data_IF_323793304714
#
_entry.id   IF_323793304714
#
_cell.length_a   1.000
_cell.length_b   1.000
_cell.length_c   1.000
_cell.angle_alpha   90.00
_cell.angle_beta   90.00
_cell.angle_gamma   90.00
#
_symmetry.space_group_name_H-M   'P 1'
#
loop_
_entity.id
_entity.type
_entity.pdbx_description
1 polymer ?
#
# COMPACT_ATOMS: atom_id res chain seq x y z
N UNK A 1 17.06 15.16 36.87
CA UNK A 1 16.24 15.26 35.61
C UNK A 1 16.18 13.71 34.69
N UNK A 2 15.57 12.90 34.88
CA UNK A 2 15.99 11.43 34.21
C UNK A 2 15.60 11.55 32.43
N UNK A 3 16.56 11.90 32.34
CA UNK A 3 16.49 11.82 30.48
C UNK A 3 15.94 10.48 30.14
N UNK A 4 14.59 10.26 28.85
CA UNK A 4 14.46 9.47 28.36
C UNK A 4 15.14 8.80 27.29
N UNK A 5 14.90 7.50 26.74
CA UNK A 5 15.96 6.92 25.88
C UNK A 5 15.27 7.47 24.86
N UNK A 6 16.28 7.50 23.71
CA UNK A 6 15.15 7.67 22.02
C UNK A 6 14.27 6.58 22.21
N UNK A 7 14.44 5.64 22.22
CA UNK A 7 13.30 4.60 22.54
C UNK A 7 12.28 4.72 23.21
N UNK A 8 12.31 5.67 24.08
CA UNK A 8 10.48 6.08 24.38
C UNK A 8 10.56 7.40 24.35
N UNK A 9 10.85 7.89 23.40
CA UNK A 9 10.74 9.20 22.99
C UNK A 9 10.09 8.80 21.53
N UNK A 10 10.21 8.13 20.81
CA UNK A 10 10.06 7.24 19.56
C UNK A 10 8.83 6.76 19.61
N UNK A 11 7.63 7.57 19.25
CA UNK A 11 6.53 7.29 18.90
C UNK A 11 5.98 7.10 17.62
N UNK A 12 4.70 6.29 16.88
CA UNK A 12 5.05 6.39 15.60
C UNK A 12 3.97 7.00 16.03
N UNK A 13 2.96 8.16 15.72
CA UNK A 13 1.74 8.89 15.04
C UNK A 13 0.93 8.09 14.01
N UNK A 14 0.29 7.11 14.66
CA UNK A 14 -0.78 6.35 13.99
C UNK A 14 -2.33 7.11 14.00
N UNK A 15 -1.99 7.79 14.22
CA UNK A 15 -3.90 8.32 14.83
C UNK A 15 -4.32 8.98 13.52
N UNK A 16 -3.46 9.09 12.31
CA UNK A 16 -4.44 9.29 11.10
C UNK A 16 -3.55 8.44 10.35
N UNK A 17 -4.32 8.08 8.87
CA UNK A 17 -3.64 7.82 7.26
C UNK A 17 -3.03 8.67 7.10
N UNK A 18 -1.85 8.24 6.03
CA UNK A 18 -1.68 9.43 4.83
C UNK A 18 -2.18 9.55 4.60
N UNK A 19 -1.99 11.23 3.98
CA UNK A 19 -2.59 11.71 3.01
C UNK A 19 -2.51 11.02 1.71
N UNK A 20 -2.99 11.23 0.27
CA UNK A 20 -2.70 10.81 -0.50
C UNK A 20 -1.40 12.12 -1.45
N UNK A 21 -1.58 13.29 -0.69
CA UNK A 21 -0.78 14.38 -1.05
C UNK A 21 0.67 14.08 -0.35
N UNK A 22 0.96 13.60 0.76
CA UNK A 22 2.24 13.14 1.57
C UNK A 22 2.51 11.91 0.93
N UNK A 23 1.83 10.83 0.15
CA UNK A 23 2.15 9.34 -1.08
C UNK A 23 2.94 10.04 -2.08
N UNK A 24 1.70 11.01 -2.90
CA UNK A 24 2.18 11.72 -4.10
C UNK A 24 3.62 12.45 -3.79
N UNK A 25 3.88 14.03 -2.75
CA UNK A 25 4.98 14.44 -2.37
C UNK A 25 6.31 13.45 -2.21
N UNK A 26 5.94 12.87 -1.43
CA UNK A 26 7.01 11.42 -1.20
C UNK A 26 7.57 10.60 -3.01
N UNK A 27 6.50 10.64 -3.53
CA UNK A 27 6.60 10.12 -5.17
C UNK A 27 7.29 10.80 -6.30
N UNK A 28 6.86 12.58 -6.24
CA UNK A 28 7.24 13.18 -7.10
C UNK A 28 8.92 13.97 -7.14
N UNK A 29 9.56 13.51 -5.90
CA UNK A 29 11.01 14.19 -5.58
C UNK A 29 11.59 13.15 -5.92
N UNK A 30 11.53 11.80 -6.77
CA UNK A 30 12.64 10.84 -6.57
C UNK A 30 12.94 10.29 -7.76
N UNK A 31 13.97 10.34 -8.36
CA UNK A 31 14.51 9.32 -10.05
C UNK A 31 15.25 7.93 -9.33
N UNK A 32 15.48 7.18 -10.30
CA UNK A 32 15.78 5.72 -10.20
C UNK A 32 15.06 4.65 -10.78
N UNK A 33 14.46 3.62 -9.23
CA UNK A 33 13.45 2.87 -9.94
C UNK A 33 12.05 3.28 -10.06
N UNK A 34 11.65 4.37 -9.36
CA UNK A 34 10.18 5.06 -9.97
C UNK A 34 10.23 5.71 -11.43
N UNK A 35 11.55 5.59 -12.38
CA UNK A 35 11.57 5.90 -13.75
C UNK A 35 9.90 5.24 -14.80
N UNK A 36 9.38 6.33 -15.10
CA UNK A 36 8.46 5.95 -15.98
C UNK A 36 6.91 5.69 -15.19
N UNK A 37 7.10 5.75 -13.54
CA UNK A 37 5.97 5.73 -12.92
C UNK A 37 4.81 7.00 -13.39
N UNK A 38 3.42 6.29 -13.46
CA UNK A 38 2.53 7.38 -13.79
C UNK A 38 1.15 6.46 -12.68
N UNK A 39 1.28 7.51 -11.76
CA UNK A 39 0.37 7.11 -10.11
C UNK A 39 -0.71 7.52 -10.38
N UNK A 40 -2.14 6.68 -10.41
CA UNK A 40 -3.65 7.92 -9.77
C UNK A 40 -3.69 6.94 -8.41
N UNK A 41 -4.90 7.89 -7.67
CA UNK A 41 -5.04 7.61 -6.54
C UNK A 41 -6.98 7.48 -6.75
N UNK A 42 -7.29 6.33 -6.05
CA UNK A 42 -8.63 6.03 -5.89
C UNK A 42 -9.12 6.08 -4.49
N UNK A 43 -10.16 7.09 -3.87
CA UNK A 43 -10.91 6.53 -2.71
C UNK A 43 -12.24 5.70 -2.81
N UNK A 44 -11.83 4.45 -2.80
CA UNK A 44 -13.29 3.27 -3.51
C UNK A 44 -14.34 3.59 -2.49
N UNK A 45 -14.65 4.50 -1.56
CA UNK A 45 -16.10 5.25 -1.10
C UNK A 45 -16.45 5.87 -1.97
N UNK A 46 -15.61 6.58 -3.20
CA UNK A 46 -16.06 7.74 -4.16
C UNK A 46 -16.74 7.15 -5.14
N UNK A 47 -16.33 5.19 -5.31
CA UNK A 47 -16.37 4.87 -6.78
C UNK A 47 -18.08 4.63 -6.81
N UNK A 48 -19.07 5.61 -7.52
CA UNK A 48 -19.96 4.97 -7.93
C UNK A 48 -20.01 4.36 -9.24
N UNK A 49 -21.22 2.94 -8.69
CA UNK A 49 -21.16 2.09 -10.15
C UNK A 49 -20.10 1.22 -10.29
N UNK A 50 -20.29 0.42 -11.50
CA UNK A 50 -18.95 -0.68 -11.73
C UNK A 50 -17.76 -0.33 -11.56
N UNK A 51 -17.05 -1.39 -10.71
CA UNK A 51 -15.22 -1.30 -11.05
C UNK A 51 -14.63 -1.76 -12.38
N UNK A 52 -14.41 -0.66 -13.04
CA UNK A 52 -13.69 -1.09 -14.13
C UNK A 52 -12.20 -0.74 -14.12
N UNK A 53 -11.19 -1.68 -15.09
CA UNK A 53 -9.55 -1.00 -15.16
C UNK A 53 -9.33 0.12 -15.61
N UNK A 54 -10.18 1.03 -16.29
CA UNK A 54 -10.18 2.01 -17.02
C UNK A 54 -10.49 3.20 -15.31
N UNK A 55 -11.22 3.14 -14.97
CA UNK A 55 -11.49 3.98 -13.26
C UNK A 55 -10.24 3.77 -12.46
N UNK A 56 -9.65 2.79 -12.37
CA UNK A 56 -8.62 2.56 -11.09
C UNK A 56 -7.39 2.72 -12.28
N UNK A 57 -7.29 2.38 -13.01
CA UNK A 57 -5.83 2.28 -13.81
C UNK A 57 -5.70 2.77 -15.17
N UNK A 58 -5.95 4.07 -16.07
CA UNK A 58 -6.30 4.43 -17.32
C UNK A 58 -5.27 4.23 -17.82
N UNK A 59 -5.71 4.77 -19.11
CA UNK A 59 -4.39 3.93 -19.98
C UNK A 59 -3.33 5.32 -20.09
N UNK A 60 -1.85 4.69 -19.96
CA UNK A 60 -0.59 4.90 -19.59
C UNK A 60 -0.48 5.55 -18.36
N UNK A 61 -1.53 4.94 -16.95
CA UNK A 61 -0.93 4.36 -15.91
C UNK A 61 -0.25 3.33 -15.54
N UNK A 62 0.81 3.23 -14.71
CA UNK A 62 0.89 1.38 -14.45
C UNK A 62 0.85 1.60 -12.77
N UNK A 63 0.55 2.54 -12.03
CA UNK A 63 0.21 2.62 -10.52
C UNK A 63 -1.24 2.90 -9.99
N UNK A 64 -2.38 2.46 -9.49
CA UNK A 64 -3.35 3.35 -8.34
C UNK A 64 -2.86 3.00 -7.13
N UNK A 65 -2.98 4.11 -6.21
CA UNK A 65 -3.13 4.16 -4.74
C UNK A 65 -4.71 3.73 -4.38
N UNK A 66 -4.73 2.71 -3.95
CA UNK A 66 -6.65 2.99 -3.91
C UNK A 66 -6.47 2.63 -2.38
N UNK A 67 -7.53 3.24 -1.54
CA UNK A 67 -7.60 3.65 -0.27
C UNK A 67 -9.22 2.86 0.18
N UNK A 68 -9.14 2.13 0.87
CA UNK A 68 -9.83 1.26 1.56
C UNK A 68 -10.42 2.13 2.51
N UNK A 69 -11.94 1.72 2.83
CA UNK A 69 -12.54 1.94 4.00
C UNK A 69 -13.14 0.40 4.61
N UNK A 70 -11.87 0.08 5.74
CA UNK A 70 -12.43 -0.96 6.26
C UNK A 70 -13.33 -1.30 7.68
N UNK A 71 -14.23 -1.91 8.10
CA UNK A 71 -14.86 -2.18 9.46
C UNK A 71 -13.68 -3.11 9.90
N UNK A 72 -12.72 -2.60 10.97
CA UNK A 72 -11.89 -3.67 10.99
C UNK A 72 -12.02 -2.97 12.71
N UNK A 73 -11.53 -4.15 13.77
CA UNK A 73 -12.01 -3.58 15.30
C UNK A 73 -12.89 -2.94 16.04
N UNK A 74 -14.14 -2.49 15.26
CA UNK A 74 -15.18 -2.08 15.80
C UNK A 74 -15.70 -0.37 15.52
N UNK A 75 -14.24 -0.04 14.18
CA UNK A 75 -14.80 1.16 13.40
C UNK A 75 -14.14 1.29 12.38
N UNK A 76 -14.81 2.48 11.83
CA UNK A 76 -14.28 2.28 9.83
C UNK A 76 -12.92 2.92 10.35
N UNK A 77 -12.15 2.25 9.94
CA UNK A 77 -10.40 2.28 9.27
C UNK A 77 -10.09 2.38 8.20
N UNK A 78 -9.73 3.50 7.91
CA UNK A 78 -8.45 4.00 6.30
C UNK A 78 -7.54 3.19 5.91
N UNK A 79 -7.59 2.39 4.87
CA UNK A 79 -6.29 1.36 4.68
C UNK A 79 -5.85 1.34 3.17
N UNK A 80 -4.79 1.65 3.17
CA UNK A 80 -3.75 1.93 1.39
C UNK A 80 -3.10 0.37 1.17
N UNK A 81 -3.95 0.68 -0.29
CA UNK A 81 -3.25 -0.15 -1.15
C UNK A 81 -2.94 -0.10 -2.21
N UNK A 82 -2.37 -1.09 -3.20
CA UNK A 82 -1.96 -0.41 -4.39
C UNK A 82 -2.41 -1.25 -5.56
N UNK A 83 -2.86 -1.22 -6.02
CA UNK A 83 -2.89 -1.96 -8.09
C UNK A 83 -1.81 -1.39 -9.19
N UNK A 84 -0.88 -2.85 -9.64
CA UNK A 84 0.02 -2.11 -10.14
C UNK A 84 0.14 -3.22 -11.60
N UNK A 85 0.61 -2.42 -12.66
CA UNK A 85 0.27 -2.99 -14.35
C UNK A 85 1.19 -2.72 -14.91
N UNK A 86 2.82 -3.95 -14.58
CA UNK A 86 4.06 -3.49 -15.88
C UNK A 86 3.70 -4.63 -16.71
N UNK A 87 4.98 -4.61 -17.43
CA UNK A 87 5.43 -6.01 -18.59
C UNK A 87 5.29 -7.19 -17.82
N UNK A 88 5.02 -7.89 -16.50
CA UNK A 88 5.34 -8.84 -15.74
C UNK A 88 3.75 -9.48 -15.63
N UNK A 89 2.96 -7.98 -16.00
CA UNK A 89 1.01 -8.61 -15.34
C UNK A 89 0.92 -7.32 -14.34
N UNK A 90 -0.50 -7.78 -14.05
CA UNK A 90 -1.01 -6.84 -12.86
C UNK A 90 -1.61 -7.43 -11.74
N UNK A 91 -1.10 -6.54 -10.15
CA UNK A 91 -0.72 -7.10 -9.23
C UNK A 91 -1.28 -6.00 -8.30
N UNK A 92 -2.14 -6.53 -7.25
CA UNK A 92 -2.91 -6.13 -6.63
C UNK A 92 -1.62 -6.31 -5.11
N UNK A 93 -1.39 -5.08 -4.04
CA UNK A 93 -0.59 -5.18 -3.28
C UNK A 93 -1.20 -4.63 -1.77
N UNK A 94 -1.11 -5.24 -1.07
CA UNK A 94 -1.91 -5.22 0.36
C UNK A 94 -0.97 -5.26 1.62
N UNK A 95 -0.20 -4.91 2.22
CA UNK A 95 0.52 -5.13 3.30
C UNK A 95 0.24 -5.79 4.43
N UNK A 96 -1.03 -5.74 4.60
CA UNK A 96 -2.20 -6.73 5.56
C UNK A 96 -2.14 -8.23 4.57
N UNK A 97 -1.99 -8.40 3.90
CA UNK A 97 -2.49 -9.53 3.22
C UNK A 97 -3.82 -9.86 3.50
N UNK A 98 -5.04 -8.87 3.17
CA UNK A 98 -6.18 -9.09 3.17
C UNK A 98 -6.85 -10.26 2.27
N UNK A 99 -6.85 -11.16 2.61
CA UNK A 99 -7.34 -12.44 1.24
C UNK A 99 -9.02 -11.96 0.61
N UNK A 100 -8.83 -12.75 -0.45
CA UNK A 100 -10.54 -11.98 -1.22
C UNK A 100 -11.71 -12.15 -0.01
N UNK A 101 -11.90 -13.22 1.04
CA UNK A 101 -13.04 -13.23 1.99
C UNK A 101 -12.98 -12.16 3.03
N UNK A 102 -11.97 -12.08 3.04
CA UNK A 102 -11.57 -10.88 4.14
C UNK A 102 -11.98 -9.68 3.42
N UNK A 103 -11.21 -9.34 2.71
CA UNK A 103 -11.66 -7.89 2.06
C UNK A 103 -13.23 -7.66 1.50
N UNK A 104 -14.04 -8.48 0.84
CA UNK A 104 -15.25 -8.42 0.95
C UNK A 104 -16.13 -9.04 1.73
N UNK A 105 -15.47 -9.20 3.25
CA UNK A 105 -16.03 -9.02 4.66
C UNK A 105 -16.20 -7.53 4.70
N UNK A 106 -15.07 -7.20 5.17
CA UNK A 106 -14.26 -5.65 5.47
C UNK A 106 -15.23 -4.47 5.07
N UNK A 107 -14.71 -4.62 3.34
CA UNK A 107 -16.27 -3.33 2.50
C UNK A 107 -17.46 -3.60 2.32
N UNK A 108 -17.79 -4.74 3.02
CA UNK A 108 -19.34 -4.72 3.13
C UNK A 108 -19.88 -4.34 1.25
N UNK A 109 -19.02 -4.53 0.51
CA UNK A 109 -19.54 -4.52 -0.61
C UNK A 109 -20.12 -5.69 -1.73
N UNK A 110 -20.56 -6.65 -1.18
CA UNK A 110 -21.02 -7.82 -2.14
C UNK A 110 -20.17 -8.66 -2.47
N UNK A 111 -18.71 -8.19 -2.21
CA UNK A 111 -17.39 -8.72 -2.93
C UNK A 111 -16.98 -8.07 -3.92
N UNK A 112 -17.90 -7.11 -4.43
CA UNK A 112 -17.63 -6.33 -6.02
C UNK A 112 -16.14 -6.05 -6.50
N UNK A 113 -15.36 -5.21 -4.88
CA UNK A 113 -13.98 -5.44 -5.46
C UNK A 113 -12.99 -6.44 -5.58
N UNK A 114 -13.06 -7.51 -4.88
CA UNK A 114 -12.81 -8.66 -5.22
C UNK A 114 -12.85 -9.82 -6.26
N UNK A 115 -14.31 -9.22 -7.27
CA UNK A 115 -14.55 -9.64 -8.49
C UNK A 115 -13.99 -9.14 -9.40
N UNK A 116 -14.02 -7.46 -8.87
CA UNK A 116 -12.97 -6.42 -9.99
C UNK A 116 -11.87 -7.02 -10.17
N UNK A 117 -10.72 -7.50 -8.93
CA UNK A 117 -9.17 -8.16 -9.06
C UNK A 117 -9.18 -9.21 -9.17
N UNK A 118 -9.84 -10.10 -9.46
CA UNK A 118 -10.00 -11.36 -10.22
C UNK A 118 -10.29 -11.13 -11.59
N UNK A 119 -11.21 -9.92 -12.08
CA UNK A 119 -11.89 -10.06 -13.74
C UNK A 119 -10.47 -9.26 -14.09
N UNK A 120 -9.87 -8.41 -13.78
CA UNK A 120 -8.37 -7.67 -14.26
C UNK A 120 -6.63 -8.37 -14.02
N UNK A 121 -6.97 -10.01 -13.19
CA UNK A 121 -5.95 -11.14 -13.21
C UNK A 121 -5.10 -10.25 -12.36
N UNK A 122 -5.40 -9.70 -10.97
CA UNK A 122 -4.46 -9.05 -10.40
C UNK A 122 -4.03 -10.50 -9.32
N UNK A 123 -2.72 -10.23 -9.42
CA UNK A 123 -2.18 -11.42 -8.67
C UNK A 123 -1.73 -10.54 -7.38
N UNK A 124 -2.50 -10.99 -6.14
CA UNK A 124 -2.32 -10.21 -4.52
C UNK A 124 -0.62 -10.96 -4.05
N UNK A 125 -0.53 -10.46 -3.14
CA UNK A 125 0.66 -10.74 -2.24
C UNK A 125 0.33 -12.09 -1.53
N UNK A 126 1.67 -12.91 -0.66
CA UNK A 126 0.88 -14.18 0.26
C UNK A 126 1.57 -13.89 1.21
N UNK A 127 1.90 -13.47 1.69
CA UNK A 127 2.87 -12.44 3.03
C UNK A 127 2.44 -11.28 3.15
N UNK A 128 2.10 -11.40 5.17
CA UNK A 128 1.46 -9.77 5.44
C UNK A 128 3.37 -10.01 6.15
N UNK A 129 3.00 -8.01 5.87
CA UNK A 129 4.40 -7.82 5.87
C UNK A 129 4.69 -6.57 6.81
N UNK A 130 3.11 -5.93 7.14
CA UNK A 130 2.41 -4.81 8.27
C UNK A 130 2.02 -5.31 9.34
N UNK A 131 2.69 -5.06 10.81
CA UNK A 131 2.60 -6.12 11.70
C UNK A 131 0.67 -6.18 12.37
N UNK A 132 0.38 -5.11 12.31
CA UNK A 132 -1.09 -4.78 12.72
C UNK A 132 -1.76 -3.74 11.74
N UNK A 133 -3.21 -4.08 11.85
CA UNK A 133 -4.33 -3.14 11.31
C UNK A 133 -4.30 -1.89 12.00
N UNK A 134 -3.84 -1.85 13.25
CA UNK A 134 -4.03 -0.48 13.55
C UNK A 134 -2.97 0.25 13.79
N UNK A 135 -1.41 -0.03 12.84
CA UNK A 135 -1.23 0.88 12.19
C UNK A 135 -1.23 1.39 10.72
N UNK A 136 -2.36 2.47 10.98
CA UNK A 136 -3.31 3.29 9.93
C UNK A 136 -1.79 3.82 8.84
N UNK A 137 -0.81 4.52 9.28
CA UNK A 137 -0.06 5.34 8.47
C UNK A 137 1.12 4.60 7.69
N UNK A 138 1.05 3.37 8.46
CA UNK A 138 2.01 2.56 8.51
C UNK A 138 1.52 1.88 6.84
N UNK A 139 0.54 1.35 6.88
CA UNK A 139 -0.07 0.81 5.68
C UNK A 139 0.00 1.53 3.86
N UNK A 140 0.57 3.05 4.09
CA UNK A 140 0.87 4.11 3.30
C UNK A 140 1.95 3.69 3.07
N UNK A 141 2.94 3.84 3.87
CA UNK A 141 4.18 3.87 3.94
C UNK A 141 4.72 2.49 3.11
N UNK A 142 4.23 1.71 3.45
CA UNK A 142 4.08 0.11 2.62
C UNK A 142 4.17 0.20 1.36
N UNK A 143 2.96 1.18 0.94
CA UNK A 143 2.36 1.45 -0.49
C UNK A 143 3.32 2.17 -1.28
N UNK A 144 4.03 3.35 -0.68
CA UNK A 144 4.91 4.18 -1.07
C UNK A 144 6.32 3.48 -1.78
N UNK A 145 6.63 2.73 -1.10
CA UNK A 145 7.81 1.73 -1.20
C UNK A 145 7.35 0.85 -2.45
N UNK A 146 6.24 0.18 -2.44
CA UNK A 146 6.06 -1.16 -3.06
C UNK A 146 5.79 -0.06 -4.50
N UNK A 147 5.20 1.08 -4.76
CA UNK A 147 5.08 1.85 -5.85
C UNK A 147 6.58 2.38 -6.38
N UNK A 148 7.33 2.87 -5.33
CA UNK A 148 8.64 2.97 -6.28
C UNK A 148 8.92 1.70 -6.65
N UNK A 149 8.74 0.40 -6.33
CA UNK A 149 9.18 -1.16 -7.10
C UNK A 149 8.20 -0.96 -7.62
N UNK A 150 7.88 -0.33 -8.82
CA UNK A 150 6.64 -0.91 -9.45
C UNK A 150 7.06 -1.96 -10.45
N UNK A 151 7.55 -1.95 -10.95
CA UNK A 151 8.68 -2.85 -12.07
C UNK A 151 8.72 -4.08 -11.51
N UNK A 152 8.81 -4.46 -10.04
CA UNK A 152 9.06 -5.84 -9.97
C UNK A 152 7.91 -6.11 -9.86
N UNK A 153 7.62 -7.68 -9.83
CA UNK A 153 6.21 -8.62 -9.41
C UNK A 153 5.98 -8.84 -7.74
N UNK A 154 5.52 -9.85 -7.39
CA UNK A 154 5.22 -9.06 -5.75
C UNK A 154 6.00 -10.08 -5.69
N UNK A 155 6.47 -11.48 -5.58
CA UNK A 155 7.47 -12.23 -5.22
C UNK A 155 9.13 -11.43 -5.30
N UNK A 156 9.36 -10.38 -6.46
CA UNK A 156 10.39 -9.85 -6.62
C UNK A 156 10.49 -8.88 -5.56
N UNK A 157 9.27 -7.76 -5.46
CA UNK A 157 9.33 -7.14 -4.08
C UNK A 157 9.16 -7.73 -2.78
N UNK A 158 8.58 -9.06 -2.57
CA UNK A 158 8.76 -9.42 -1.02
C UNK A 158 10.15 -10.11 -0.78
N UNK A 159 10.75 -10.75 -1.84
CA UNK A 159 12.19 -10.90 -2.12
C UNK A 159 13.01 -9.92 -1.92
N UNK A 160 13.29 -8.57 -2.16
CA UNK A 160 13.66 -7.39 -2.01
C UNK A 160 13.89 -6.94 -0.87
N UNK A 161 12.24 -6.35 -0.41
CA UNK A 161 12.15 -5.90 1.14
C UNK A 161 12.40 -7.33 1.70
N UNK A 162 12.27 -8.12 1.91
CA UNK A 162 12.84 -9.16 2.96
C UNK A 162 14.40 -9.39 3.26
N UNK A 163 14.77 -9.19 2.31
CA UNK A 163 16.26 -8.84 2.23
C UNK A 163 17.20 -8.73 3.26
N UNK A 164 16.77 -7.18 3.82
CA UNK A 164 17.27 -6.41 4.67
C UNK A 164 16.35 -6.52 6.36
N UNK A 165 15.32 -7.70 6.23
CA UNK A 165 14.35 -8.27 7.05
C UNK A 165 14.97 -8.44 8.47
N UNK A 166 16.25 -9.05 8.09
CA UNK A 166 17.43 -9.59 9.34
C UNK A 166 17.87 -8.49 10.44
N UNK A 167 17.98 -7.25 9.91
CA UNK A 167 18.17 -6.30 10.68
C UNK A 167 17.04 -5.20 11.18
N UNK A 168 16.26 -5.02 10.41
CA UNK A 168 15.05 -4.41 10.41
C UNK A 168 13.88 -4.87 10.33
N UNK A 169 12.38 -4.90 11.43
CA UNK A 169 11.36 -5.68 11.03
C UNK A 169 10.63 -4.49 9.48
N UNK A 170 10.05 -5.01 8.87
CA UNK A 170 9.46 -4.12 7.60
C UNK A 170 8.92 -3.22 7.78
N UNK A 171 7.76 -3.18 8.84
CA UNK A 171 7.47 -1.56 8.89
C UNK A 171 8.11 -0.47 9.27
N UNK A 172 9.69 -0.93 10.04
CA UNK A 172 10.32 0.51 10.68
C UNK A 172 11.09 0.31 9.11
N UNK A 173 11.67 -0.58 8.48
CA UNK A 173 12.40 -0.21 7.06
C UNK A 173 11.88 0.16 6.32
N UNK A 174 9.92 0.01 5.83
CA UNK A 174 9.42 1.16 5.02
C UNK A 174 9.50 2.42 5.47
N UNK A 175 9.31 2.77 6.59
CA UNK A 175 9.59 4.42 7.32
C UNK A 175 10.96 4.76 6.95
N UNK A 176 12.14 4.14 7.12
CA UNK A 176 13.34 4.44 7.17
C UNK A 176 13.65 4.72 5.35
N UNK A 177 13.49 4.04 4.51
CA UNK A 177 13.23 3.98 3.50
C UNK A 177 12.68 5.24 2.64
N UNK A 178 11.09 5.92 3.48
CA UNK A 178 10.43 6.98 3.04
C UNK A 178 11.24 8.19 3.85
N UNK A 179 11.99 8.38 4.72
CA UNK A 179 12.10 9.49 5.41
C UNK A 179 13.62 10.17 4.96
N UNK A 180 14.29 8.95 5.26
CA UNK A 180 15.69 8.79 4.36
C UNK A 180 16.29 9.01 2.92
N UNK A 181 15.30 9.30 2.06
CA UNK A 181 15.42 9.92 0.66
C UNK A 181 15.97 8.63 -0.18
N UNK A 182 15.76 7.33 0.69
CA UNK A 182 16.70 5.79 -0.26
C UNK A 182 15.53 5.72 -1.65
N UNK A 183 14.41 6.39 -1.63
CA UNK A 183 13.82 6.74 -2.80
C UNK A 183 14.44 7.45 -3.95
#
# INVERSE_FOLDING_TARGET
>A
MKFRTLKQELRWDESQALDFRDIRRILDQRGGKSRGLRAGYVDLESVKGAYTLDRFLPRGHNVCCILLSTRLGGGVQRHWTALIRNSKGMFFFDSLDLKGPTLSKILEDGGKFVKFLKSVGANTVNKKLQQSHKLVRTCGLHVIVRIFCWQMSNAQYLQYLLSATNCVNPDKLVALMTIIGHL
#
